data_IF_814311940581
#
_entry.id   IF_814311940581
#
_cell.length_a   1.000
_cell.length_b   1.000
_cell.length_c   1.000
_cell.angle_alpha   90.00
_cell.angle_beta   90.00
_cell.angle_gamma   90.00
#
_symmetry.space_group_name_H-M   'P 1'
#
loop_
_entity.id
_entity.type
_entity.pdbx_description
1 polymer ?
#
# COMPACT_ATOMS: atom_id res chain seq x y z
N UNK A 1 -2.81 -5.54 -12.52
CA UNK A 1 -3.17 -4.15 -12.66
C UNK A 1 -1.69 -3.75 -13.07
N UNK A 2 -1.43 -2.76 -13.34
CA UNK A 2 0.07 -2.20 -13.75
C UNK A 2 0.06 -1.18 -12.85
N UNK A 3 -0.75 -0.45 -12.03
CA UNK A 3 -0.53 0.75 -10.76
C UNK A 3 -0.20 -0.23 -9.91
N UNK A 4 -0.50 -1.18 -9.34
CA UNK A 4 -0.10 -2.22 -8.58
C UNK A 4 1.21 -2.53 -8.20
N UNK A 5 1.54 -3.31 -9.51
CA UNK A 5 3.18 -3.26 -9.86
C UNK A 5 3.91 -1.98 -9.20
N UNK A 6 3.50 -0.37 -9.80
CA UNK A 6 4.50 -0.05 -9.45
C UNK A 6 4.54 0.46 -7.93
N UNK A 7 3.55 0.64 -7.26
CA UNK A 7 3.09 0.73 -6.10
C UNK A 7 4.05 -0.58 -4.69
N UNK A 8 4.22 -1.81 -5.88
CA UNK A 8 5.23 -2.33 -4.90
C UNK A 8 6.53 -2.03 -5.36
N UNK A 9 6.71 -1.79 -6.68
CA UNK A 9 8.24 -1.10 -6.42
C UNK A 9 8.51 0.19 -6.19
N UNK A 10 7.89 1.15 -5.82
CA UNK A 10 8.00 2.22 -5.40
C UNK A 10 8.08 1.41 -3.52
N UNK A 11 7.58 0.72 -2.65
CA UNK A 11 7.68 0.24 -1.29
C UNK A 11 9.07 -0.52 -1.25
N UNK A 12 9.63 -1.41 -2.17
CA UNK A 12 10.76 -2.02 -2.33
C UNK A 12 11.97 -1.01 -2.39
N UNK A 13 11.75 -0.01 -3.31
CA UNK A 13 12.84 1.35 -3.42
C UNK A 13 12.73 2.22 -2.13
N UNK A 14 11.58 2.50 -1.43
CA UNK A 14 11.81 3.01 -0.50
C UNK A 14 12.29 2.36 1.05
N UNK A 15 12.20 1.04 1.10
CA UNK A 15 12.85 0.24 2.00
C UNK A 15 13.87 -0.11 2.07
N UNK A 16 14.64 -0.08 0.67
CA UNK A 16 16.12 -0.23 0.45
C UNK A 16 16.88 1.27 0.54
N UNK A 17 16.10 2.27 0.48
CA UNK A 17 16.78 3.79 0.94
C UNK A 17 16.58 3.90 1.91
N UNK A 18 15.30 3.50 3.24
CA UNK A 18 15.56 3.43 4.52
C UNK A 18 14.90 2.32 4.99
N UNK A 19 15.70 1.53 5.22
CA UNK A 19 15.54 0.34 6.39
C UNK A 19 14.62 0.59 7.49
N UNK A 20 14.55 1.65 8.05
CA UNK A 20 13.53 1.78 9.02
C UNK A 20 11.99 1.86 8.60
N UNK A 21 11.55 1.46 7.69
CA UNK A 21 10.37 1.31 6.89
C UNK A 21 9.96 -0.26 7.11
N UNK A 22 11.03 -0.57 7.54
CA UNK A 22 10.81 -2.47 7.46
C UNK A 22 10.28 -3.01 8.77
N UNK A 23 10.64 -1.64 9.86
CA UNK A 23 9.70 -1.78 10.85
C UNK A 23 8.33 -1.85 10.91
N UNK A 24 7.48 -1.29 10.14
CA UNK A 24 5.96 -1.28 9.60
C UNK A 24 5.62 -2.35 9.32
N UNK A 25 4.87 -2.99 9.54
CA UNK A 25 3.84 -4.04 9.65
C UNK A 25 2.84 -4.01 8.50
N UNK A 26 3.60 -4.61 7.02
CA UNK A 26 2.89 -4.12 5.89
C UNK A 26 2.02 -5.67 5.29
N UNK A 27 0.37 -5.38 5.17
CA UNK A 27 -0.13 -6.43 4.91
C UNK A 27 -0.38 -6.14 3.65
N UNK A 28 0.47 -6.98 2.36
CA UNK A 28 -0.36 -6.93 1.21
C UNK A 28 -1.79 -8.17 0.73
N UNK A 29 -2.81 -7.78 0.43
CA UNK A 29 -3.95 -8.35 0.34
C UNK A 29 -4.41 -8.35 -1.55
N UNK A 30 -4.34 -9.79 -2.12
CA UNK A 30 -4.51 -9.71 -3.09
C UNK A 30 -5.67 -9.84 -3.37
N UNK A 31 -6.08 -8.69 -4.29
CA UNK A 31 -7.96 -8.99 -4.41
C UNK A 31 -8.68 -10.01 -5.29
N UNK A 32 -7.84 -10.60 -5.96
CA UNK A 32 -8.29 -12.13 -7.08
C UNK A 32 -8.59 -12.92 -6.21
N UNK A 33 -7.71 -13.10 -5.15
CA UNK A 33 -7.06 -14.92 -4.60
C UNK A 33 -7.63 -14.85 -3.44
N UNK A 34 -7.81 -13.31 -2.54
CA UNK A 34 -8.16 -13.52 -0.88
C UNK A 34 -9.67 -12.46 -0.59
N UNK A 35 -10.70 -12.98 -1.58
CA UNK A 35 -12.12 -11.96 -1.77
C UNK A 35 -12.34 -11.67 -0.06
N UNK A 36 -12.14 -13.01 0.80
CA UNK A 36 -13.03 -12.96 1.81
C UNK A 36 -12.27 -12.01 2.86
N UNK A 37 -11.27 -11.70 2.76
CA UNK A 37 -10.19 -10.91 3.08
C UNK A 37 -10.84 -9.24 3.00
N UNK A 38 -12.10 -9.51 2.54
CA UNK A 38 -12.41 -7.44 1.35
C UNK A 38 -13.78 -7.59 1.50
N UNK A 39 -14.28 -8.02 2.53
CA UNK A 39 -16.24 -8.27 2.38
C UNK A 39 -16.51 -7.03 3.32
N UNK A 40 -15.37 -6.62 4.12
CA UNK A 40 -15.96 -4.96 4.49
C UNK A 40 -14.62 -4.05 4.11
N UNK A 41 -14.32 -4.00 3.05
CA UNK A 41 -13.36 -3.39 2.56
C UNK A 41 -13.59 -2.75 1.21
N UNK A 42 -14.19 -0.86 2.04
CA UNK A 42 -14.27 0.35 1.15
C UNK A 42 -13.48 0.75 -0.08
N UNK A 43 -12.99 0.20 -0.81
CA UNK A 43 -12.39 0.72 -2.17
C UNK A 43 -12.94 0.64 -3.70
N UNK A 44 -13.06 1.12 -4.52
CA UNK A 44 -13.03 1.15 -5.98
C UNK A 44 -12.05 0.98 -7.01
N UNK A 45 -10.23 1.43 -6.75
CA UNK A 45 -9.65 1.07 -7.52
C UNK A 45 -8.58 0.48 -6.70
N UNK A 46 -7.76 0.14 -7.37
CA UNK A 46 -6.41 -0.25 -7.10
C UNK A 46 -5.19 0.00 -7.53
N UNK A 47 -4.17 0.30 -6.42
CA UNK A 47 -3.81 0.13 -5.46
C UNK A 47 -4.52 1.11 -4.22
N UNK A 48 -4.78 0.68 -3.28
CA UNK A 48 -5.49 1.05 -2.05
C UNK A 48 -4.36 0.76 -0.98
N UNK A 49 -4.01 1.89 0.31
CA UNK A 49 -3.14 1.88 0.78
C UNK A 49 -4.13 2.16 2.04
N UNK A 50 -4.22 1.50 3.39
CA UNK A 50 -4.83 1.49 4.56
C UNK A 50 -4.07 1.75 5.65
N UNK A 51 -3.93 3.00 6.37
CA UNK A 51 -3.12 3.17 7.67
C UNK A 51 -3.92 3.13 9.04
N UNK A 52 -3.25 2.29 10.03
CA UNK A 52 -4.87 1.82 11.02
C UNK A 52 -6.22 1.99 10.89
N UNK A 53 -6.48 1.22 10.32
CA UNK A 53 -7.70 0.91 9.34
C UNK A 53 -7.99 2.24 8.80
N UNK A 54 -8.02 3.27 8.20
CA UNK A 54 -8.23 4.14 7.97
C UNK A 54 -7.73 4.42 6.32
N UNK A 55 -8.75 4.87 4.98
CA UNK A 55 -8.22 4.93 3.58
C UNK A 55 -7.48 6.08 3.24
N UNK A 56 -5.94 5.80 3.22
CA UNK A 56 -4.98 6.73 3.52
C UNK A 56 -4.92 7.36 1.41
N UNK A 57 -5.16 6.30 0.78
CA UNK A 57 -4.70 6.21 -0.50
C UNK A 57 -5.26 5.58 -1.23
N UNK A 58 -5.73 5.80 -2.61
CA UNK A 58 -6.20 4.77 -3.69
C UNK A 58 -6.20 5.17 -5.13
N UNK A 59 -5.60 4.36 -5.98
CA UNK A 59 -5.96 5.24 -7.47
C UNK A 59 -4.48 4.90 -7.79
N UNK A 60 -3.96 5.43 -8.80
CA UNK A 60 -1.86 5.52 -9.68
C UNK A 60 -0.55 6.15 -8.46
N UNK A 61 -0.24 5.28 -8.01
CA UNK A 61 0.40 5.08 -6.93
C UNK A 61 2.03 6.57 -7.46
N UNK A 62 2.55 7.58 -6.92
CA UNK A 62 3.64 8.19 -7.38
C UNK A 62 4.40 7.23 -6.13
N UNK A 63 6.29 7.23 -6.28
CA UNK A 63 6.68 7.26 -5.30
C UNK A 63 6.89 8.03 -3.79
N UNK A 64 6.45 9.42 -4.19
CA UNK A 64 5.91 10.57 -2.96
C UNK A 64 4.95 10.22 -2.29
N UNK A 65 3.69 9.55 -3.02
CA UNK A 65 2.74 9.63 -2.66
C UNK A 65 2.78 7.93 -1.29
N UNK A 66 3.56 6.90 -2.18
CA UNK A 66 3.63 5.57 -1.29
C UNK A 66 4.82 6.26 0.09
N UNK A 67 5.80 6.89 -0.43
CA UNK A 67 6.69 7.39 0.69
C UNK A 67 5.82 8.10 1.36
N UNK A 68 4.67 9.10 1.70
CA UNK A 68 3.93 9.78 2.50
C UNK A 68 3.05 8.90 3.56
N UNK A 69 2.70 7.39 2.54
CA UNK A 69 2.11 6.33 3.36
C UNK A 69 3.04 5.90 4.57
N UNK A 70 4.46 5.53 4.08
CA UNK A 70 5.36 4.80 4.84
C UNK A 70 5.41 6.15 6.29
N UNK A 71 5.41 7.05 5.91
CA UNK A 71 6.34 8.35 6.77
C UNK A 71 5.45 8.20 7.88
N UNK A 72 3.85 8.57 7.58
CA UNK A 72 2.74 8.62 8.16
C UNK A 72 2.19 7.47 9.42
N UNK A 73 2.66 5.88 8.84
CA UNK A 73 2.70 4.68 9.35
C UNK A 73 3.58 4.77 10.34
N UNK A 74 4.72 5.04 10.53
CA UNK A 74 5.79 5.32 11.48
C UNK A 74 5.39 6.01 12.77
#
# INVERSE_FOLDING_TARGET
CPHCKNADTWLEELINENPQYKSIDIQKIDIDNEKEKLVDVDFYYVPTFYADSEKVFEGAPTKEIVKKVLDDAM
#
